data_IF_755299137902
#
_entry.id   IF_755299137902
#
_cell.length_a   1.000
_cell.length_b   1.000
_cell.length_c   1.000
_cell.angle_alpha   90.00
_cell.angle_beta   90.00
_cell.angle_gamma   90.00
#
_symmetry.space_group_name_H-M   'P 1'
#
loop_
_entity.id
_entity.type
_entity.pdbx_description
1 polymer ?
#
# COMPACT_ATOMS: atom_id res chain seq x y z
N UNK A 1 -14.89 1.24 9.28
CA UNK A 1 -13.83 0.63 8.03
C UNK A 1 -12.87 1.07 7.93
N UNK A 2 -12.41 0.03 7.70
CA UNK A 2 -10.49 -0.15 7.72
C UNK A 2 -10.62 -0.50 6.29
N UNK A 3 -9.80 0.45 5.38
CA UNK A 3 -9.98 0.27 3.59
C UNK A 3 -7.77 0.49 3.66
N UNK A 4 -7.56 -0.25 2.70
CA UNK A 4 -5.96 -0.84 2.42
C UNK A 4 -5.71 -0.43 0.79
N UNK A 5 -5.17 0.81 0.74
CA UNK A 5 -5.11 1.07 -0.34
C UNK A 5 -3.61 0.75 -1.35
N UNK A 6 -3.54 -0.15 -2.27
CA UNK A 6 -2.44 -0.82 -2.64
C UNK A 6 -1.77 0.08 -3.27
N UNK A 7 0.03 0.43 -2.82
CA UNK A 7 0.68 1.59 -4.06
C UNK A 7 2.03 0.39 -4.06
N UNK A 8 2.65 1.39 -5.11
CA UNK A 8 3.99 0.78 -5.23
C UNK A 8 4.75 1.60 -6.06
N UNK A 9 5.86 1.13 -6.94
CA UNK A 9 6.87 1.74 -7.48
C UNK A 9 6.56 2.49 -9.07
N UNK A 10 6.79 3.82 -9.14
CA UNK A 10 5.56 4.11 -10.70
C UNK A 10 4.01 4.33 -10.54
N UNK A 11 3.27 4.41 -9.64
CA UNK A 11 2.35 4.40 -9.51
C UNK A 11 1.81 5.89 -9.92
N UNK A 12 0.91 6.61 -10.40
CA UNK A 12 0.55 7.78 -10.06
C UNK A 12 0.22 8.53 -8.79
N UNK A 13 0.25 9.86 -8.61
CA UNK A 13 -0.37 10.76 -7.18
C UNK A 13 -2.25 10.88 -7.75
N UNK A 14 -2.69 10.66 -8.89
CA UNK A 14 -3.75 10.24 -9.20
C UNK A 14 -4.50 9.00 -8.88
N UNK A 15 -3.97 8.23 -9.12
CA UNK A 15 -4.64 6.73 -8.75
C UNK A 15 -4.40 6.48 -7.24
N UNK A 16 -3.35 7.63 -6.66
CA UNK A 16 -3.55 7.14 -5.04
C UNK A 16 -4.58 8.15 -4.43
N UNK A 17 -4.39 9.37 -4.87
CA UNK A 17 -5.15 10.62 -4.06
C UNK A 17 -6.74 10.60 -4.51
N UNK A 18 -7.46 9.61 -5.41
CA UNK A 18 -8.71 9.55 -5.68
C UNK A 18 -9.40 8.48 -4.62
N UNK A 19 -9.28 7.47 -4.29
CA UNK A 19 -9.56 6.48 -3.49
C UNK A 19 -9.57 7.08 -2.01
N UNK A 20 -8.39 8.00 -1.30
CA UNK A 20 -8.39 8.07 -0.35
C UNK A 20 -9.13 9.82 0.06
N UNK A 21 -9.15 10.51 -1.23
CA UNK A 21 -10.56 11.67 -0.92
C UNK A 21 -11.81 11.54 -1.08
N UNK A 22 -11.84 10.33 -1.58
CA UNK A 22 -13.75 9.74 -1.96
C UNK A 22 -13.80 9.24 -0.45
N UNK A 23 -13.19 8.37 -0.21
CA UNK A 23 -13.36 7.58 1.01
C UNK A 23 -13.20 8.40 2.36
N UNK A 24 -11.82 9.34 2.28
CA UNK A 24 -11.85 10.36 3.61
C UNK A 24 -13.03 11.17 3.44
N UNK A 25 -13.73 11.72 2.40
CA UNK A 25 -14.78 12.44 2.73
C UNK A 25 -16.00 12.29 3.56
N UNK A 26 -16.09 10.77 3.40
CA UNK A 26 -16.96 10.16 4.28
C UNK A 26 -16.92 10.88 5.89
N UNK A 27 -15.06 10.30 6.44
CA UNK A 27 -14.73 10.55 7.70
C UNK A 27 -14.86 12.17 8.06
N UNK A 28 -15.05 13.19 6.90
CA UNK A 28 -14.17 14.19 7.36
C UNK A 28 -16.02 15.20 7.50
N UNK A 29 -17.10 14.30 6.65
CA UNK A 29 -18.43 14.43 6.80
C UNK A 29 -19.26 14.41 8.35
N UNK A 30 -18.39 13.64 8.68
CA UNK A 30 -19.12 12.76 10.19
C UNK A 30 -19.89 11.72 9.39
N UNK A 31 -20.09 11.20 8.60
CA UNK A 31 -20.70 10.31 7.99
C UNK A 31 -21.01 8.76 8.13
N UNK A 32 -19.46 8.45 8.71
CA UNK A 32 -18.66 7.38 9.21
C UNK A 32 -17.12 7.21 9.31
N UNK A 33 -16.98 6.91 10.84
CA UNK A 33 -15.55 6.42 11.01
C UNK A 33 -14.58 5.48 9.80
N UNK A 34 -14.56 6.32 8.95
CA UNK A 34 -13.89 5.11 7.93
C UNK A 34 -12.33 5.70 8.32
N UNK A 35 -11.49 4.29 7.52
CA UNK A 35 -9.66 4.60 7.68
C UNK A 35 -9.50 4.51 6.52
N UNK A 36 -8.61 5.21 5.81
CA UNK A 36 -7.75 4.48 5.18
C UNK A 36 -6.14 4.69 5.00
N UNK A 37 -5.40 3.64 5.09
CA UNK A 37 -4.46 3.79 4.70
C UNK A 37 -3.53 3.42 3.72
N UNK A 38 -2.52 3.36 3.07
CA UNK A 38 -1.58 2.98 1.97
C UNK A 38 -0.83 1.70 2.48
N UNK A 39 -0.50 0.78 1.73
CA UNK A 39 0.31 -0.15 1.96
C UNK A 39 1.07 -0.83 0.72
N UNK A 40 1.64 -0.99 0.88
CA UNK A 40 2.70 -2.00 -0.23
C UNK A 40 3.67 -3.16 0.05
N UNK A 41 3.71 -3.69 -1.04
CA UNK A 41 4.65 -5.18 -0.85
C UNK A 41 6.79 -4.87 -0.85
N UNK A 42 6.56 -3.68 -0.96
CA UNK A 42 7.71 -3.35 -1.31
C UNK A 42 8.56 -3.54 -0.35
N UNK A 43 9.33 -4.07 0.04
CA UNK A 43 10.22 -5.13 1.70
C UNK A 43 11.00 -3.83 1.06
N UNK A 44 11.39 -2.62 1.83
CA UNK A 44 13.04 -1.84 1.63
C UNK A 44 13.41 -1.74 0.64
N UNK A 45 13.48 -0.79 -0.16
CA UNK A 45 14.34 0.11 -1.41
C UNK A 45 14.80 1.38 -1.01
N UNK A 46 14.36 2.48 0.14
CA UNK A 46 14.80 3.56 -0.35
C UNK A 46 16.40 3.49 0.44
N UNK A 47 17.23 2.72 -0.89
CA UNK A 47 18.76 3.35 -0.72
C UNK A 47 18.80 4.70 -0.73
N UNK A 48 19.11 5.92 0.31
CA UNK A 48 19.95 7.30 -0.23
C UNK A 48 20.68 6.88 -0.48
N UNK A 49 21.59 7.78 -1.05
CA UNK A 49 23.48 7.89 -1.73
C UNK A 49 23.59 8.70 -0.35
N UNK A 50 24.99 7.70 -0.01
CA UNK A 50 25.32 7.60 1.52
C UNK A 50 26.21 8.37 1.20
N UNK A 51 26.25 9.76 1.83
CA UNK A 51 27.49 11.02 2.16
C UNK A 51 27.59 11.45 3.49
N UNK A 52 28.65 10.44 3.38
CA UNK A 52 29.59 10.41 4.53
C UNK A 52 29.70 11.39 5.72
N UNK A 53 29.48 11.04 7.04
CA UNK A 53 30.71 10.96 7.88
C UNK A 53 29.84 10.86 9.67
N UNK A 54 30.73 10.04 10.32
CA UNK A 54 30.69 9.70 11.83
C UNK A 54 31.16 10.50 12.64
N UNK A 55 30.57 10.05 14.18
CA UNK A 55 31.39 10.30 14.90
C UNK A 55 30.08 9.91 16.41
N UNK A 56 31.21 8.50 16.69
CA UNK A 56 30.45 8.01 17.82
C UNK A 56 30.22 9.10 19.40
N UNK A 57 29.68 8.63 20.85
CA UNK A 57 29.39 7.31 21.32
C UNK A 57 28.98 8.17 22.68
N UNK A 58 27.67 7.50 23.47
CA UNK A 58 27.33 7.68 24.72
C UNK A 58 25.44 8.33 24.69
N UNK A 59 24.87 7.13 24.63
CA UNK A 59 23.20 7.65 25.48
C UNK A 59 22.44 6.28 25.23
N UNK A 60 21.72 6.00 26.70
CA UNK A 60 20.86 5.17 26.94
C UNK A 60 20.41 4.40 25.89
N UNK A 61 19.71 2.75 26.24
CA UNK A 61 19.21 1.84 25.47
C UNK A 61 18.39 2.42 24.22
N UNK A 62 18.21 2.07 23.34
CA UNK A 62 17.67 3.17 22.06
C UNK A 62 16.01 2.94 22.60
N UNK A 63 15.13 3.94 22.39
CA UNK A 63 13.73 3.85 22.03
C UNK A 63 13.35 2.71 21.07
N UNK A 64 12.51 2.26 21.39
CA UNK A 64 12.42 0.97 20.34
C UNK A 64 12.00 1.46 19.17
N UNK A 65 12.63 0.64 18.65
CA UNK A 65 13.04 1.06 16.89
C UNK A 65 11.55 1.26 16.15
N UNK A 66 11.91 2.33 15.49
CA UNK A 66 10.01 2.57 14.76
C UNK A 66 10.27 1.45 13.86
N UNK A 67 8.72 1.19 13.73
CA UNK A 67 8.39 0.32 12.91
C UNK A 67 8.69 0.82 11.40
N UNK A 68 9.86 -0.40 10.80
CA UNK A 68 10.55 0.32 9.48
C UNK A 68 9.11 0.26 8.56
N UNK A 69 9.35 1.44 8.09
CA UNK A 69 8.56 2.05 7.53
C UNK A 69 8.43 1.96 5.68
N UNK A 70 7.60 1.59 4.65
CA UNK A 70 7.69 1.65 3.59
C UNK A 70 8.07 2.05 2.67
N UNK A 71 8.75 2.88 1.68
CA UNK A 71 8.35 3.48 1.11
C UNK A 71 8.86 3.38 -0.45
N UNK A 72 7.99 4.35 -1.28
CA UNK A 72 7.91 3.84 -2.94
C UNK A 72 8.18 5.13 -3.81
N UNK A 73 8.15 5.11 -4.86
CA UNK A 73 8.71 6.30 -5.86
C UNK A 73 7.56 6.16 -6.86
N UNK A 74 6.80 7.47 -7.00
CA UNK A 74 5.81 7.62 -7.83
C UNK A 74 6.46 7.96 -9.22
N UNK A 75 5.65 8.17 -10.04
CA UNK A 75 5.85 8.25 -11.28
C UNK A 75 6.31 9.89 -11.68
N UNK A 76 5.74 10.53 -11.02
CA UNK A 76 5.60 12.03 -10.91
C UNK A 76 7.26 12.55 -10.23
N UNK A 77 7.75 11.31 -9.60
CA UNK A 77 8.90 11.08 -8.81
C UNK A 77 8.76 11.59 -7.61
N UNK A 78 7.68 12.18 -6.99
CA UNK A 78 7.99 12.05 -5.31
C UNK A 78 8.25 10.30 -4.59
N UNK A 79 8.45 10.81 -3.25
CA UNK A 79 9.25 9.77 -2.48
C UNK A 79 7.80 9.84 -1.44
N UNK A 80 7.24 8.39 -1.33
CA UNK A 80 6.20 8.59 -0.26
C UNK A 80 6.57 7.88 0.72
N UNK A 81 6.65 7.59 2.08
CA UNK A 81 7.43 7.56 3.32
C UNK A 81 6.23 7.41 4.02
N UNK A 82 6.35 6.14 5.19
CA UNK A 82 5.28 6.10 6.01
C UNK A 82 4.25 5.07 6.02
N UNK A 83 4.14 4.06 4.53
CA UNK A 83 3.48 3.00 4.25
C UNK A 83 3.56 1.93 4.38
N UNK A 84 2.45 1.41 5.28
CA UNK A 84 2.39 0.36 6.07
C UNK A 84 3.07 -0.99 5.05
N UNK A 85 2.91 -2.21 5.86
CA UNK A 85 2.97 -3.86 5.49
C UNK A 85 1.78 -4.01 5.16
N UNK A 86 2.10 -5.17 4.70
CA UNK A 86 0.66 -6.25 3.78
C UNK A 86 0.18 -6.54 5.44
N UNK A 87 0.24 -6.16 6.37
CA UNK A 87 -0.38 -6.54 7.71
C UNK A 87 -1.98 -5.32 7.67
N UNK A 88 -1.56 -4.14 7.43
CA UNK A 88 -2.88 -3.55 7.23
C UNK A 88 -3.61 -4.22 6.06
N UNK A 89 -3.27 -4.28 5.21
CA UNK A 89 -4.26 -5.37 4.05
C UNK A 89 -4.75 -7.07 4.57
N UNK A 90 -4.28 -6.89 5.61
CA UNK A 90 -4.79 -8.63 6.24
C UNK A 90 -5.46 -8.33 7.29
N UNK A 91 -5.78 -6.73 7.96
CA UNK A 91 -6.90 -6.65 8.46
C UNK A 91 -8.16 -5.37 8.10
N UNK A 92 -7.87 -5.19 6.57
CA UNK A 92 -8.88 -4.23 6.23
C UNK A 92 -10.35 -4.58 5.77
N UNK A 93 -11.36 -4.33 6.09
CA UNK A 93 -12.85 -4.66 5.75
C UNK A 93 -12.64 -4.17 3.99
N UNK A 94 -11.60 -3.58 3.31
CA UNK A 94 -11.68 -3.26 1.63
C UNK A 94 -10.34 -3.39 1.43
N UNK A 95 -9.88 -4.25 0.33
CA UNK A 95 -8.61 -4.14 0.17
C UNK A 95 -8.39 -3.53 -1.24
N UNK A 96 -8.08 -2.11 -2.07
CA UNK A 96 -8.12 -1.46 -3.04
C UNK A 96 -6.74 -1.69 -3.89
N UNK A 97 -6.60 -1.74 -5.22
CA UNK A 97 -5.70 -2.11 -5.96
C UNK A 97 -6.44 -0.78 -7.24
N UNK A 98 -5.19 0.50 -6.53
CA UNK A 98 -6.20 1.48 -7.50
C UNK A 98 -5.62 1.43 -9.10
N UNK A 99 -4.18 1.25 -9.40
CA UNK A 99 -4.03 0.86 -10.94
C UNK A 99 -2.76 -0.63 -11.02
N UNK A 100 -2.54 -0.83 -12.17
CA UNK A 100 -1.25 -1.73 -12.47
C UNK A 100 -0.51 -1.30 -13.49
N UNK A 101 -0.05 -1.79 -14.08
CA UNK A 101 1.43 -1.23 -14.55
C UNK A 101 0.41 -1.91 -16.53
N UNK A 102 0.94 -0.68 -17.27
CA UNK A 102 0.13 -1.16 -18.84
C UNK A 102 0.31 -2.21 -19.45
N UNK A 103 2.13 -2.74 -18.70
CA UNK A 103 2.55 -4.07 -19.68
C UNK A 103 2.01 -5.11 -19.14
N UNK A 104 1.36 -5.19 -18.08
CA UNK A 104 0.46 -6.49 -17.53
C UNK A 104 1.20 -7.51 -17.14
N UNK A 105 2.71 -6.97 -16.06
CA UNK A 105 3.56 -7.82 -15.38
C UNK A 105 3.05 -8.40 -14.78
N UNK A 106 3.37 -9.64 -13.95
CA UNK A 106 2.98 -10.32 -13.11
C UNK A 106 2.43 -9.70 -11.95
N UNK A 107 1.78 -9.90 -10.95
CA UNK A 107 1.68 -9.62 -9.41
C UNK A 107 2.51 -10.07 -8.32
N UNK A 108 2.72 -11.08 -9.08
CA UNK A 108 3.62 -11.88 -8.06
C UNK A 108 3.09 -12.79 -7.20
N UNK A 109 3.43 -14.01 -6.18
CA UNK A 109 2.68 -14.58 -5.50
C UNK A 109 1.89 -14.30 -4.08
N UNK A 110 3.13 -12.99 -3.92
CA UNK A 110 3.06 -12.52 -2.41
C UNK A 110 1.62 -11.69 -2.36
N UNK A 111 1.43 -10.77 -3.85
CA UNK A 111 0.35 -10.19 -3.79
C UNK A 111 -1.38 -11.02 -4.24
N UNK A 112 -0.75 -11.92 -4.61
CA UNK A 112 -1.99 -13.12 -5.12
C UNK A 112 -2.37 -13.44 -3.77
N UNK A 113 -1.61 -13.94 -3.27
CA UNK A 113 -1.69 -15.10 -1.60
C UNK A 113 -2.64 -14.19 -0.97
N UNK A 114 -2.08 -12.77 -0.37
CA UNK A 114 -2.80 -11.49 0.17
C UNK A 114 -4.36 -11.53 -0.45
N UNK A 115 -4.63 -11.12 -1.91
CA UNK A 115 -5.70 -11.11 -2.54
C UNK A 115 -6.82 -12.06 -1.64
N UNK A 116 -6.12 -13.10 -2.19
CA UNK A 116 -6.58 -14.34 -1.84
C UNK A 116 -7.46 -14.57 -0.37
N UNK A 117 -6.18 -14.47 0.20
CA UNK A 117 -6.67 -14.63 1.90
C UNK A 117 -7.59 -13.05 2.52
N UNK A 118 -7.20 -12.22 1.94
CA UNK A 118 -8.06 -11.45 2.66
C UNK A 118 -9.93 -11.06 1.90
N UNK A 119 -9.84 -11.68 0.73
CA UNK A 119 -11.38 -12.61 0.25
C UNK A 119 -11.66 -13.31 1.22
N UNK A 120 -11.50 -14.65 1.38
CA UNK A 120 -11.70 -15.66 2.11
C UNK A 120 -12.04 -15.31 3.53
N UNK A 121 -11.08 -14.13 3.91
CA UNK A 121 -11.84 -13.69 5.35
C UNK A 121 -13.32 -12.68 5.31
N UNK A 122 -13.75 -12.61 4.32
CA UNK A 122 -14.73 -11.81 3.49
C UNK A 122 -14.40 -10.40 3.31
N UNK A 123 -13.21 -10.10 3.22
CA UNK A 123 -13.15 -8.43 2.90
C UNK A 123 -13.44 -8.49 1.12
N UNK A 124 -13.79 -7.22 1.06
CA UNK A 124 -14.19 -6.59 -0.35
C UNK A 124 -12.73 -6.15 -1.09
N UNK A 125 -12.15 -6.63 -2.05
CA UNK A 125 -11.25 -6.66 -2.62
C UNK A 125 -11.78 -5.93 -4.06
N UNK A 126 -11.28 -4.83 -4.47
CA UNK A 126 -11.94 -4.23 -5.45
C UNK A 126 -10.14 -3.71 -6.29
N UNK A 127 -10.14 -3.98 -8.38
CA UNK A 127 -9.58 -3.30 -8.88
C UNK A 127 -10.23 -2.26 -9.77
N UNK A 128 -9.24 -1.44 -9.52
CA UNK A 128 -9.50 -0.15 -10.48
C UNK A 128 -8.42 0.35 -11.51
N UNK A 129 -8.97 0.39 -12.70
CA UNK A 129 -8.61 0.86 -13.58
C UNK A 129 -7.54 -0.48 -14.44
N UNK A 130 -6.26 -0.50 -14.37
CA UNK A 130 -5.72 -1.89 -14.22
C UNK A 130 -5.30 -2.49 -12.96
N UNK A 131 -5.97 -2.03 -11.92
CA UNK A 131 -5.65 -2.89 -10.91
C UNK A 131 -6.93 -4.00 -10.76
N UNK A 132 -7.47 -4.47 -11.76
CA UNK A 132 -8.33 -5.71 -12.31
C UNK A 132 -7.50 -6.86 -12.58
N UNK A 133 -6.06 -6.86 -13.10
CA UNK A 133 -5.09 -7.51 -12.98
C UNK A 133 -4.66 -8.59 -12.35
N UNK A 134 -4.09 -7.95 -10.99
CA UNK A 134 -4.01 -9.03 -10.21
C UNK A 134 -5.06 -9.55 -9.34
N UNK A 135 -6.12 -9.27 -9.54
CA UNK A 135 -7.61 -9.88 -8.92
C UNK A 135 -7.64 -10.79 -10.22
N UNK A 136 -7.28 -11.03 -11.25
CA UNK A 136 -7.59 -12.13 -12.52
C UNK A 136 -6.35 -13.55 -11.76
N UNK A 137 -5.24 -12.53 -11.88
CA UNK A 137 -3.92 -13.64 -11.46
C UNK A 137 -4.63 -13.71 -9.78
N UNK A 138 -4.62 -13.24 -9.12
CA UNK A 138 -5.32 -14.23 -7.96
C UNK A 138 -6.40 -14.64 -8.03
N UNK A 139 -7.04 -15.10 -8.80
CA UNK A 139 -8.32 -15.73 -9.58
C UNK A 139 -9.75 -15.42 -8.77
N UNK A 140 -10.08 -13.62 -8.42
CA UNK A 140 -10.84 -13.59 -7.71
C UNK A 140 -11.77 -12.74 -8.78
N UNK A 141 -11.73 -12.60 -10.12
CA UNK A 141 -12.69 -12.66 -11.13
C UNK A 141 -12.74 -13.55 -11.69
N UNK A 142 -13.46 -14.04 -12.34
CA UNK A 142 -14.16 -15.33 -13.58
C UNK A 142 -14.57 -16.75 -12.46
N UNK A 143 -16.21 -16.74 -12.44
CA UNK A 143 -16.49 -17.82 -11.10
C UNK A 143 -16.45 -18.91 -12.04
#
# INVERSE_FOLDING_TARGET
MRIAVYAFDGITLFHLSIPQMVFGTVSRLGLADWKVSLFTTASELAVLPEEATALEEGASPPPTAPSRTAAIRTSEGYILDGLGGLELASEADVVVLPAWFADGRPAGEELCSLLKTAHARGACVVGLCLGAIPLAEAGLIGG
#
